data_IF_702025345110
#
_entry.id   IF_702025345110
#
_cell.length_a   1.000
_cell.length_b   1.000
_cell.length_c   1.000
_cell.angle_alpha   90.00
_cell.angle_beta   90.00
_cell.angle_gamma   90.00
#
_symmetry.space_group_name_H-M   'P 1'
#
loop_
_entity.id
_entity.type
_entity.pdbx_description
1 polymer ?
#
# COMPACT_ATOMS: atom_id res chain seq x y z
N UNK A 1 16.46 -1.56 -0.35
CA UNK A 1 15.55 -2.37 -1.55
C UNK A 1 15.20 -0.80 -2.16
N UNK A 2 15.70 -0.30 -2.95
CA UNK A 2 15.18 0.74 -3.77
C UNK A 2 14.12 0.83 -4.63
N UNK A 3 13.79 -0.28 -5.31
CA UNK A 3 13.41 -0.25 -6.82
C UNK A 3 11.39 -0.10 -6.66
N UNK A 4 11.14 -0.65 -5.47
CA UNK A 4 9.18 -1.31 -5.27
C UNK A 4 8.24 0.24 -5.57
N UNK A 5 8.42 1.30 -5.00
CA UNK A 5 7.27 2.56 -4.21
C UNK A 5 7.80 2.92 -5.84
N UNK A 6 7.04 3.35 -6.58
CA UNK A 6 7.10 4.03 -7.86
C UNK A 6 7.09 5.92 -7.51
N UNK A 7 6.01 6.17 -6.45
CA UNK A 7 5.69 7.53 -5.67
C UNK A 7 6.94 8.09 -5.85
N UNK A 8 6.22 9.53 -6.45
CA UNK A 8 7.65 10.52 -6.37
C UNK A 8 7.04 11.37 -4.67
N UNK A 9 7.83 12.12 -4.22
CA UNK A 9 6.75 13.45 -3.40
C UNK A 9 5.33 13.92 -3.73
N UNK A 10 4.10 13.67 -2.78
CA UNK A 10 3.23 14.35 -3.32
C UNK A 10 2.96 15.55 -2.78
N UNK A 11 2.91 16.51 -3.27
CA UNK A 11 3.26 17.87 -2.85
C UNK A 11 1.72 18.06 -1.84
N UNK A 12 0.24 17.30 -2.29
CA UNK A 12 -1.06 17.94 -1.43
C UNK A 12 -0.68 17.03 -0.86
N UNK A 13 -0.93 17.67 0.77
CA UNK A 13 -1.11 17.18 1.85
C UNK A 13 -2.00 16.04 2.15
N UNK A 14 -3.20 16.00 1.61
CA UNK A 14 -4.70 15.23 1.43
C UNK A 14 -4.68 14.57 0.30
N UNK A 15 -4.00 14.26 -0.52
CA UNK A 15 -3.47 13.40 -1.31
C UNK A 15 -2.36 12.32 -0.90
N UNK A 16 -1.21 12.70 -0.29
CA UNK A 16 -0.30 11.79 0.16
C UNK A 16 -0.82 10.92 1.35
N UNK A 17 -1.65 12.06 1.91
CA UNK A 17 -2.56 11.17 3.63
C UNK A 17 -3.32 9.98 2.77
N UNK A 18 -4.60 10.48 2.08
CA UNK A 18 -5.01 9.40 1.16
C UNK A 18 -4.17 8.22 0.66
N UNK A 19 -3.35 8.55 -0.06
CA UNK A 19 -2.51 7.32 -0.37
C UNK A 19 -2.02 6.45 0.96
N UNK A 20 -1.29 6.72 1.82
CA UNK A 20 -0.66 6.76 3.22
C UNK A 20 -1.83 5.80 3.98
N UNK A 21 -3.01 6.23 3.71
CA UNK A 21 -4.25 5.56 4.17
C UNK A 21 -5.12 4.21 4.00
N UNK A 22 -4.48 4.45 2.32
CA UNK A 22 -5.13 3.28 1.47
C UNK A 22 -3.73 1.91 1.78
N UNK A 23 -2.49 2.67 1.39
CA UNK A 23 -1.49 1.51 2.09
C UNK A 23 -1.34 0.94 3.41
N UNK A 24 -1.90 1.57 4.47
CA UNK A 24 -1.92 0.94 5.73
C UNK A 24 -3.66 0.20 5.98
N UNK A 25 -4.19 0.85 5.04
CA UNK A 25 -5.59 -0.48 4.92
C UNK A 25 -5.34 -1.37 4.95
N UNK A 26 -4.09 -2.06 3.99
CA UNK A 26 -3.92 -3.50 3.54
C UNK A 26 -3.00 -4.06 3.89
N UNK A 27 -2.36 -3.69 4.60
CA UNK A 27 -1.42 -4.26 5.90
C UNK A 27 -1.94 -3.97 6.81
N UNK A 28 -3.32 -3.72 7.43
CA UNK A 28 -3.96 -3.71 8.45
C UNK A 28 -4.99 -4.45 7.85
N UNK A 29 -5.51 -5.29 7.24
CA UNK A 29 -6.55 -6.00 6.66
C UNK A 29 -6.52 -7.25 7.24
N UNK A 30 -5.73 -8.17 7.52
CA UNK A 30 -5.41 -9.54 8.14
C UNK A 30 -5.49 -9.25 10.24
N UNK A 31 -5.53 -8.08 10.33
CA UNK A 31 -5.37 -7.70 11.78
C UNK A 31 -4.02 -7.64 12.36
N UNK A 32 -2.98 -7.66 11.86
CA UNK A 32 -0.94 -7.72 12.10
C UNK A 32 -0.41 -6.99 11.15
N UNK A 33 0.53 -6.23 11.91
CA UNK A 33 1.22 -5.85 10.48
C UNK A 33 2.68 -6.64 10.91
N UNK A 34 3.54 -6.96 9.91
CA UNK A 34 4.54 -7.77 10.05
C UNK A 34 5.97 -6.49 10.24
N UNK A 35 6.71 -7.31 10.33
CA UNK A 35 8.03 -6.25 10.87
C UNK A 35 8.88 -5.49 9.18
N UNK A 36 8.33 -6.17 8.37
CA UNK A 36 8.79 -5.87 7.04
C UNK A 36 7.79 -4.80 6.63
N UNK A 37 6.35 -5.19 7.18
CA UNK A 37 5.34 -4.14 6.05
C UNK A 37 5.95 -2.89 7.08
N UNK A 38 6.18 -2.94 8.19
CA UNK A 38 6.15 -1.65 8.88
C UNK A 38 7.63 -0.71 8.22
N UNK A 39 8.15 -1.44 8.00
CA UNK A 39 9.79 -0.98 7.87
C UNK A 39 9.36 -0.53 6.46
N UNK A 40 8.82 -1.19 5.23
CA UNK A 40 8.33 -0.50 3.79
C UNK A 40 6.86 0.33 4.25
N UNK A 41 6.33 0.67 5.15
CA UNK A 41 5.55 1.48 4.83
C UNK A 41 5.87 3.19 5.68
N UNK A 42 7.21 2.76 6.47
CA UNK A 42 8.14 3.74 6.86
C UNK A 42 8.63 4.75 5.69
N UNK A 43 9.19 3.63 4.61
CA UNK A 43 10.16 3.95 3.58
C UNK A 43 9.12 4.97 2.36
N UNK A 44 7.63 3.71 2.51
CA UNK A 44 6.91 4.70 1.77
C UNK A 44 5.99 6.37 2.02
N UNK A 45 6.40 6.21 3.57
CA UNK A 45 5.60 7.57 4.23
C UNK A 45 6.58 8.72 3.39
N UNK A 46 8.33 8.18 4.04
CA UNK A 46 9.38 9.32 3.47
C UNK A 46 9.63 9.61 1.90
N UNK A 47 9.21 8.63 1.26
CA UNK A 47 9.08 8.75 -0.15
C UNK A 47 7.66 10.22 -0.69
N UNK A 48 6.62 9.78 -0.11
CA UNK A 48 5.43 10.26 -0.66
C UNK A 48 5.41 11.75 0.30
N UNK A 49 6.08 12.03 1.08
CA UNK A 49 6.35 13.38 1.76
C UNK A 49 7.73 13.98 1.73
N UNK A 50 8.34 13.13 1.14
CA UNK A 50 9.94 13.69 0.12
C UNK A 50 10.69 13.72 1.38
N UNK A 51 10.33 13.58 2.92
CA UNK A 51 11.50 13.66 4.26
C UNK A 51 11.40 12.47 4.43
N UNK A 52 12.64 12.32 5.07
CA UNK A 52 12.53 11.08 6.63
C UNK A 52 10.97 11.72 7.45
N UNK A 53 10.57 10.19 7.48
CA UNK A 53 9.52 10.39 8.69
C UNK A 53 10.37 9.45 10.08
N UNK A 54 10.09 10.92 11.30
CA UNK A 54 10.23 10.24 12.45
C UNK A 54 9.40 9.12 12.71
N UNK A 55 10.07 8.43 14.01
CA UNK A 55 8.79 7.09 15.27
C UNK A 55 7.80 8.35 15.27
N UNK A 56 7.50 9.29 15.85
CA UNK A 56 6.62 9.96 16.19
C UNK A 56 5.76 10.45 15.24
N UNK A 57 6.31 10.71 13.88
CA UNK A 57 5.20 11.12 12.93
C UNK A 57 4.62 9.60 12.47
N UNK A 58 5.38 8.91 12.30
CA UNK A 58 4.92 6.98 12.08
C UNK A 58 3.78 6.83 12.88
N UNK A 59 4.17 7.42 14.36
CA UNK A 59 3.35 6.64 15.94
C UNK A 59 2.29 7.89 15.10
N UNK A 60 2.03 8.97 14.74
CA UNK A 60 0.78 9.54 15.16
C UNK A 60 0.05 9.09 13.08
N UNK A 61 0.57 8.91 12.19
CA UNK A 61 -0.09 8.37 11.40
C UNK A 61 -0.61 6.72 11.77
N UNK A 62 -0.24 5.93 12.40
CA UNK A 62 -0.39 4.80 12.59
C UNK A 62 -1.74 4.74 14.00
N UNK A 63 -1.50 5.63 14.65
CA UNK A 63 -2.85 6.54 15.57
C UNK A 63 -4.17 6.80 14.83
N UNK A 64 -3.63 7.92 13.83
CA UNK A 64 -4.53 7.89 13.02
C UNK A 64 -5.84 7.54 12.11
N UNK A 65 -5.02 6.49 11.74
CA UNK A 65 -5.08 5.36 10.63
C UNK A 65 -6.29 4.44 11.66
N UNK A 66 -5.90 3.70 12.33
CA UNK A 66 -6.79 2.96 13.32
C UNK A 66 -7.70 3.66 13.83
N UNK A 67 -7.69 4.86 14.15
CA UNK A 67 -8.75 5.69 14.79
C UNK A 67 -9.74 5.82 13.81
N UNK A 68 -9.16 6.13 12.48
CA UNK A 68 -10.34 6.09 11.35
C UNK A 68 -11.07 4.61 11.48
N UNK A 69 -10.26 3.68 11.44
CA UNK A 69 -10.90 2.21 11.49
C UNK A 69 -11.83 2.09 12.60
N UNK A 70 -12.33 3.10 13.63
CA UNK A 70 -13.25 2.44 14.85
C UNK A 70 -14.45 2.60 14.53
N UNK A 71 -15.24 1.67 14.50
CA UNK A 71 -16.30 1.42 14.24
C UNK A 71 -17.03 1.28 12.31
N UNK A 72 -15.78 1.05 11.88
CA UNK A 72 -15.40 0.67 10.12
C UNK A 72 -15.23 -0.29 9.76
N UNK A 73 -14.95 -1.01 8.93
CA UNK A 73 -14.45 -1.85 8.01
C UNK A 73 -12.98 -1.46 7.58
N UNK A 74 -12.04 -2.07 6.93
CA UNK A 74 -11.27 -1.54 6.00
C UNK A 74 -11.54 -1.38 4.63
N UNK A 75 -12.28 -2.52 4.28
CA UNK A 75 -13.70 -2.44 3.11
C UNK A 75 -13.90 -1.35 2.73
N UNK A 76 -15.02 -0.47 3.95
CA UNK A 76 -15.91 0.61 3.86
C UNK A 76 -14.50 1.78 3.84
N UNK A 77 -13.38 2.09 4.62
CA UNK A 77 -12.83 2.73 4.36
C UNK A 77 -11.98 3.01 3.38
N UNK A 78 -11.40 1.68 2.38
CA UNK A 78 -11.22 2.21 1.18
C UNK A 78 -11.81 2.59 0.57
N UNK A 79 -13.37 2.41 0.35
CA UNK A 79 -14.55 2.76 -0.72
C UNK A 79 -14.78 4.22 -0.27
N UNK A 80 -14.21 4.71 0.97
CA UNK A 80 -14.71 6.41 1.69
C UNK A 80 -12.97 7.11 0.64
N UNK A 81 -12.14 6.62 1.17
CA UNK A 81 -10.56 7.40 0.88
C UNK A 81 -10.04 7.05 -0.74
N UNK A 82 -10.51 5.78 -1.42
CA UNK A 82 -9.91 5.86 -2.37
C UNK A 82 -11.07 6.92 -3.65
N UNK A 83 -11.61 7.61 -4.21
CA UNK A 83 -12.68 8.12 -4.63
C UNK A 83 -11.85 9.65 -4.22
N UNK A 84 -11.02 10.40 -3.24
CA UNK A 84 -10.41 11.58 -2.91
C UNK A 84 -9.05 11.69 -3.65
N UNK A 85 -8.63 10.21 -4.16
CA UNK A 85 -7.42 10.34 -4.68
C UNK A 85 -7.62 10.91 -6.59
N UNK A 86 -6.63 11.87 -6.56
CA UNK A 86 -7.21 12.16 -8.42
C UNK A 86 -6.19 11.28 -9.00
N UNK A 87 -7.07 11.47 -10.47
CA UNK A 87 -6.52 10.23 -11.21
C UNK A 87 -5.49 9.61 -11.48
N UNK A 88 -4.19 10.91 -11.42
CA UNK A 88 -2.76 10.26 -12.01
C UNK A 88 -2.10 9.97 -10.70
N UNK A 89 -2.97 9.47 -9.35
CA UNK A 89 -2.20 8.88 -8.39
C UNK A 89 -3.19 7.47 -8.17
N UNK A 90 -4.03 7.26 -8.65
CA UNK A 90 -4.80 5.38 -8.52
C UNK A 90 -3.96 4.84 -8.85
N UNK A 91 -2.98 4.77 -10.16
CA UNK A 91 -2.28 3.50 -10.42
C UNK A 91 -1.60 3.26 -9.06
N UNK A 92 -0.78 4.63 -9.09
CA UNK A 92 0.80 4.53 -7.78
C UNK A 92 -0.25 4.17 -6.78
N UNK A 93 -1.19 4.10 -6.23
CA UNK A 93 -2.06 3.96 -4.74
C UNK A 93 -1.95 2.14 -5.19
N UNK A 94 -2.42 1.92 -5.96
CA UNK A 94 -2.68 0.42 -6.75
C UNK A 94 -1.57 -0.16 -6.07
N UNK A 95 -0.58 -0.17 -6.87
CA UNK A 95 0.77 -0.18 -7.18
C UNK A 95 1.53 -0.35 -5.94
N UNK A 96 1.41 0.67 -4.70
CA UNK A 96 2.34 0.62 -3.40
C UNK A 96 1.22 -0.72 -2.77
N UNK A 97 0.01 -0.74 -3.03
CA UNK A 97 -0.76 -1.50 -2.09
C UNK A 97 -0.40 -2.91 -2.71
N UNK A 98 -0.30 -3.00 -3.75
CA UNK A 98 -0.08 -4.61 -4.10
C UNK A 98 1.36 -4.66 -3.61
N UNK A 99 2.69 -4.03 -3.66
CA UNK A 99 3.66 -3.99 -3.52
C UNK A 99 3.69 -4.45 -1.85
N UNK A 100 2.93 -3.78 -1.26
CA UNK A 100 2.67 -4.04 0.35
C UNK A 100 2.15 -5.79 0.75
N UNK A 101 1.45 -5.79 0.17
CA UNK A 101 0.45 -6.98 0.16
C UNK A 101 1.27 -8.48 0.03
N UNK A 102 2.36 -8.08 -0.59
CA UNK A 102 2.99 -8.93 -1.25
C UNK A 102 4.69 -9.01 -0.72
N UNK A 103 5.24 -8.30 0.37
CA UNK A 103 6.28 -8.34 1.11
C UNK A 103 6.42 -9.35 1.71
N UNK A 104 5.51 -9.95 2.67
CA UNK A 104 5.77 -10.87 3.60
C UNK A 104 5.59 -12.40 3.09
N UNK A 105 4.93 -12.03 2.28
CA UNK A 105 4.68 -13.48 1.04
C UNK A 105 3.24 -14.60 1.34
N UNK A 106 2.60 -13.62 2.40
CA UNK A 106 1.56 -14.86 3.41
C UNK A 106 0.13 -13.75 3.31
N UNK A 107 0.11 -13.37 1.91
CA UNK A 107 -1.33 -13.34 1.17
C UNK A 107 -2.59 -14.19 2.02
N UNK A 108 -3.32 -13.36 2.74
CA UNK A 108 -4.55 -13.59 3.59
C UNK A 108 -5.85 -13.63 2.12
N UNK A 109 -6.78 -14.13 2.23
CA UNK A 109 -8.11 -14.10 1.67
C UNK A 109 -8.58 -12.55 2.01
N UNK A 110 -8.66 -12.17 2.98
CA UNK A 110 -9.13 -10.46 3.72
C UNK A 110 -8.45 -9.54 2.74
N UNK A 111 -7.04 -10.13 2.55
CA UNK A 111 -6.35 -8.79 2.19
C UNK A 111 -6.27 -8.92 0.48
N UNK A 112 -6.81 -10.34 -0.25
CA UNK A 112 -7.32 -10.10 -2.00
C UNK A 112 -8.42 -9.70 -1.83
N UNK A 113 -9.23 -10.11 -0.88
CA UNK A 113 -10.59 -9.33 -0.92
C UNK A 113 -10.65 -7.36 -0.92
N UNK A 114 -10.03 -7.20 0.23
CA UNK A 114 -9.27 -5.62 0.22
C UNK A 114 -8.95 -5.15 -1.10
N UNK A 115 -7.94 -5.70 -2.06
CA UNK A 115 -7.32 -5.57 -2.97
C UNK A 115 -8.50 -5.49 -4.11
N UNK A 116 -9.12 -6.37 -3.88
CA UNK A 116 -10.20 -6.14 -5.19
C UNK A 116 -10.76 -4.97 -4.88
N UNK A 117 -11.57 -4.80 -3.74
CA UNK A 117 -12.21 -3.33 -3.52
C UNK A 117 -11.41 -2.44 -3.75
N UNK A 118 -9.93 -2.25 -3.48
CA UNK A 118 -9.56 -1.20 -3.76
C UNK A 118 -9.27 -0.61 -5.72
N UNK A 119 -8.87 -2.06 -6.35
CA UNK A 119 -9.02 -1.32 -7.22
C UNK A 119 -10.79 -1.11 -8.22
N UNK A 120 -11.61 -1.28 -7.58
CA UNK A 120 -12.73 -1.10 -8.04
C UNK A 120 -13.22 0.41 -7.27
N UNK A 121 -12.65 0.43 -6.44
CA UNK A 121 -12.87 1.91 -5.88
C UNK A 121 -11.53 2.59 -6.10
N UNK A 122 -10.76 2.86 -6.49
CA UNK A 122 -10.21 3.49 -7.69
C UNK A 122 -10.35 3.96 -9.38
N UNK A 123 -11.14 2.82 -9.64
CA UNK A 123 -12.34 3.45 -10.90
C UNK A 123 -11.05 2.63 -12.13
N UNK A 124 -9.77 1.78 -11.28
CA UNK A 124 -9.11 1.49 -12.68
C UNK A 124 -9.54 0.24 -13.59
N UNK A 125 -9.21 -0.02 -14.60
CA UNK A 125 -9.72 -0.83 -15.71
C UNK A 125 -9.07 -2.36 -14.89
N UNK A 126 -9.29 -3.47 -15.25
CA UNK A 126 -9.46 -4.82 -14.51
C UNK A 126 -7.97 -5.39 -15.90
N UNK A 127 -8.14 -4.98 -17.28
CA UNK A 127 -6.93 -5.66 -17.53
C UNK A 127 -5.45 -4.52 -17.12
N UNK A 128 -5.42 -3.35 -16.80
CA UNK A 128 -4.65 -2.69 -16.18
C UNK A 128 -4.37 -3.05 -14.67
N UNK A 129 -4.95 -3.00 -14.23
CA UNK A 129 -5.07 -3.86 -12.36
C UNK A 129 -4.23 -5.08 -12.55
N UNK A 130 -4.72 -6.18 -13.46
CA UNK A 130 -3.56 -7.46 -13.62
C UNK A 130 -1.98 -7.55 -14.22
N UNK A 131 -1.80 -6.66 -14.94
CA UNK A 131 -0.77 -6.46 -15.14
C UNK A 131 -0.40 -5.26 -14.40
N UNK A 132 -0.74 -4.68 -13.49
CA UNK A 132 -0.11 -4.03 -12.75
C UNK A 132 0.74 -4.98 -11.59
N UNK A 133 -0.65 -5.72 -10.79
CA UNK A 133 -0.45 -6.75 -10.02
C UNK A 133 1.03 -8.03 -10.56
N UNK A 134 0.94 -8.42 -11.59
CA UNK A 134 2.27 -8.69 -12.68
C UNK A 134 3.21 -8.30 -12.60
N UNK A 135 3.49 -7.27 -12.71
CA UNK A 135 4.50 -6.04 -12.72
C UNK A 135 5.10 -5.85 -11.66
N UNK A 136 4.36 -5.75 -10.16
CA UNK A 136 4.76 -5.80 -9.47
C UNK A 136 5.25 -7.86 -8.53
N UNK A 137 4.72 -8.41 -8.71
CA UNK A 137 4.69 -9.56 -8.33
C UNK A 137 6.36 -9.73 -9.31
N UNK A 138 6.73 -9.94 -10.66
CA UNK A 138 7.77 -9.79 -11.16
C UNK A 138 8.46 -8.89 -10.54
N UNK A 139 8.96 -8.04 -10.00
CA UNK A 139 9.26 -6.83 -9.35
C UNK A 139 10.22 -7.49 -7.84
N UNK A 140 8.78 -8.27 -7.66
CA UNK A 140 9.57 -8.68 -5.98
C UNK A 140 9.95 -10.66 -5.88
N UNK A 141 9.51 -11.12 -6.94
CA UNK A 141 10.08 -12.45 -7.18
C UNK A 141 11.52 -12.42 -7.02
N UNK A 142 12.37 -12.97 -5.98
CA UNK A 142 13.85 -13.31 -6.40
C UNK A 142 14.35 -13.73 -8.17
N UNK A 143 15.53 -13.18 -8.33
CA UNK A 143 15.80 -14.04 -9.74
C UNK A 143 15.81 -15.13 -9.83
N UNK A 144 15.15 -15.58 -10.58
CA UNK A 144 15.41 -17.34 -11.12
C UNK A 144 16.82 -18.05 -10.81
N UNK A 145 17.69 -17.46 -11.14
CA UNK A 145 19.03 -18.14 -10.85
C UNK A 145 20.15 -17.55 -9.53
N UNK A 146 18.95 -17.78 -7.83
CA UNK A 146 19.46 -17.79 -7.21
C UNK A 146 19.60 -19.74 -6.71
N UNK A 147 20.92 -19.59 -6.42
CA UNK A 147 21.57 -20.95 -6.39
C UNK A 147 20.87 -21.84 -4.83
N UNK A 148 20.37 -22.45 -4.65
CA UNK A 148 20.13 -22.96 -3.21
C UNK A 148 21.17 -22.79 -2.22
N UNK A 149 20.58 -22.26 -0.99
CA UNK A 149 21.22 -21.86 -0.13
C UNK A 149 22.27 -23.26 0.43
N UNK A 150 23.37 -23.41 0.14
CA UNK A 150 24.29 -24.48 0.62
C UNK A 150 23.97 -25.35 2.23
#
# INVERSE_FOLDING_TARGET
MNAFLPVQAISAEDHADALLELAFLVTAADGKLAKEEADAFRELVARVRGKAASDDELGALYTKFTKALDGTSCIDRVKLVAPKLPADLREAAFRVAMALALIDRDASPQEDALIDVLFHSLGLDEARAEEVAKEVRVALSPPLDSPPPA
#
